data_IF_254327522748
#
_entry.id   IF_254327522748
#
_cell.length_a   1.000
_cell.length_b   1.000
_cell.length_c   1.000
_cell.angle_alpha   90.00
_cell.angle_beta   90.00
_cell.angle_gamma   90.00
#
_symmetry.space_group_name_H-M   'P 1'
#
loop_
_entity.id
_entity.type
_entity.pdbx_description
1 polymer ?
#
# COMPACT_ATOMS: atom_id res chain seq x y z
N UNK A 1 15.54 4.22 38.62
CA UNK A 1 15.78 3.09 37.64
C UNK A 1 15.44 3.65 36.33
N UNK A 2 16.65 3.97 35.44
CA UNK A 2 16.63 4.16 34.12
C UNK A 2 17.34 2.72 33.17
N UNK A 3 16.45 2.37 32.49
CA UNK A 3 17.49 1.34 31.64
C UNK A 3 15.79 1.04 31.02
N UNK A 4 15.50 0.99 30.02
CA UNK A 4 16.34 0.79 28.08
C UNK A 4 15.93 1.20 27.47
N UNK A 5 16.62 2.36 26.60
CA UNK A 5 16.45 2.64 25.40
C UNK A 5 16.45 1.63 24.47
N UNK A 6 15.78 1.45 23.64
CA UNK A 6 15.74 1.64 21.96
C UNK A 6 15.09 2.25 21.21
N UNK A 7 15.17 3.54 20.71
CA UNK A 7 14.55 4.03 19.09
C UNK A 7 14.62 2.88 18.38
N UNK A 8 13.67 2.32 17.76
CA UNK A 8 13.62 1.84 16.23
C UNK A 8 12.58 2.61 15.76
N UNK A 9 12.90 3.67 16.08
CA UNK A 9 12.30 4.61 14.78
C UNK A 9 13.51 4.65 13.21
N UNK A 10 13.22 3.83 12.84
CA UNK A 10 14.08 2.94 11.74
C UNK A 10 13.06 3.53 10.81
N UNK A 11 12.83 5.02 10.87
CA UNK A 11 12.01 5.69 9.26
C UNK A 11 11.15 5.44 9.34
N UNK A 12 9.87 5.14 10.11
CA UNK A 12 8.77 4.37 9.91
C UNK A 12 8.02 4.05 8.78
N UNK A 13 8.37 3.18 8.29
CA UNK A 13 7.96 3.37 6.34
C UNK A 13 6.81 3.01 6.48
N UNK A 14 6.16 4.17 5.93
CA UNK A 14 4.53 4.40 6.75
C UNK A 14 3.66 3.61 5.48
N UNK A 15 3.38 2.60 5.55
CA UNK A 15 2.89 1.65 4.69
C UNK A 15 1.34 1.96 4.35
N UNK A 16 0.89 2.18 3.23
CA UNK A 16 -0.93 2.42 3.45
C UNK A 16 -1.48 1.77 1.77
N UNK A 17 -2.07 0.57 2.65
CA UNK A 17 -2.70 -0.18 1.55
C UNK A 17 -4.72 0.41 0.98
N UNK A 18 -4.88 1.52 -0.27
CA UNK A 18 -5.88 1.43 -0.66
C UNK A 18 -6.35 0.13 -1.06
N UNK A 19 -7.85 0.35 -0.13
CA UNK A 19 -8.17 -1.53 -0.79
C UNK A 19 -10.06 -1.54 -0.42
N UNK A 20 -10.41 -2.21 -0.99
CA UNK A 20 -11.91 -2.63 -0.47
C UNK A 20 -11.89 -4.11 -0.36
N UNK A 21 -12.55 -4.54 0.76
CA UNK A 21 -13.01 -5.57 1.56
C UNK A 21 -13.78 -6.55 0.38
N UNK A 22 -14.24 -5.95 -0.55
CA UNK A 22 -14.58 -6.45 -1.46
C UNK A 22 -14.44 -7.12 -2.76
N UNK A 23 -13.13 -6.53 -2.82
CA UNK A 23 -12.02 -7.26 -3.78
C UNK A 23 -10.96 -8.01 -3.53
N UNK A 24 -10.76 -9.27 -4.27
CA UNK A 24 -10.41 -10.01 -3.76
C UNK A 24 -8.72 -9.30 -4.34
N UNK A 25 -8.45 -8.45 -5.05
CA UNK A 25 -6.93 -8.26 -5.40
C UNK A 25 -6.58 -7.60 -4.13
N UNK A 26 -7.38 -6.97 -3.19
CA UNK A 26 -6.85 -6.19 -2.21
C UNK A 26 -6.97 -7.03 -1.04
N UNK A 27 -7.73 -7.98 -0.87
CA UNK A 27 -7.57 -8.79 0.45
C UNK A 27 -5.93 -9.70 -0.36
N UNK A 28 -5.57 -10.22 -1.39
CA UNK A 28 -4.94 -11.02 -1.43
C UNK A 28 -3.51 -9.90 -1.27
N UNK A 29 -3.17 -8.81 -1.26
CA UNK A 29 -2.05 -7.72 -0.47
C UNK A 29 -2.25 -7.79 0.83
N UNK A 30 -3.60 -6.98 1.34
CA UNK A 30 -3.69 -7.21 2.39
C UNK A 30 -2.97 -8.76 3.29
N UNK A 31 -3.05 -9.72 3.55
CA UNK A 31 -3.06 -11.25 3.42
C UNK A 31 -1.72 -11.62 2.87
N UNK A 32 -0.79 -11.06 2.16
CA UNK A 32 0.26 -10.81 1.46
C UNK A 32 1.67 -10.32 2.35
N UNK A 33 0.54 -8.95 2.57
CA UNK A 33 1.94 -7.96 4.08
C UNK A 33 1.42 -8.76 5.79
N UNK A 34 0.35 -9.54 5.90
CA UNK A 34 0.25 -9.75 7.16
C UNK A 34 1.43 -11.02 7.09
N UNK A 35 1.12 -11.91 6.26
CA UNK A 35 2.00 -12.97 6.47
C UNK A 35 3.62 -12.37 6.36
N UNK A 36 3.91 -11.39 5.95
CA UNK A 36 5.27 -11.11 6.01
C UNK A 36 5.99 -9.99 7.61
N UNK A 37 4.13 -10.05 8.15
CA UNK A 37 4.60 -9.41 9.13
C UNK A 37 4.86 -7.48 9.22
N UNK A 38 4.94 -7.21 8.14
CA UNK A 38 4.80 -5.37 7.33
C UNK A 38 3.74 -4.93 8.37
N UNK A 39 4.37 -4.07 9.00
CA UNK A 39 2.89 -3.29 9.37
C UNK A 39 2.66 -2.23 8.18
N UNK A 40 1.38 -1.88 8.10
CA UNK A 40 0.44 -1.39 7.26
C UNK A 40 -0.90 -0.97 7.97
N UNK A 41 -1.00 0.43 7.48
CA UNK A 41 -2.18 0.90 7.55
C UNK A 41 -3.45 1.01 6.10
N UNK A 42 -4.50 0.12 6.35
CA UNK A 42 -5.49 -0.83 6.28
C UNK A 42 -6.75 0.80 5.87
N UNK A 43 -6.65 1.39 4.33
CA UNK A 43 -7.79 2.41 4.13
C UNK A 43 -8.61 2.06 3.16
N UNK A 44 -9.68 1.88 3.53
CA UNK A 44 -11.23 0.95 3.03
C UNK A 44 -11.55 2.43 2.16
N UNK A 45 -11.46 1.80 0.87
CA UNK A 45 -12.26 2.70 -0.17
C UNK A 45 -13.11 2.31 -0.75
N UNK A 46 -14.46 3.03 -1.19
CA UNK A 46 -15.18 3.23 -1.75
C UNK A 46 -15.68 3.13 -3.38
N UNK A 47 -16.05 2.23 -4.13
CA UNK A 47 -15.48 1.94 -5.45
C UNK A 47 -16.58 3.08 -5.95
N UNK A 48 -18.13 3.28 -5.38
CA UNK A 48 -18.60 4.39 -6.35
C UNK A 48 -18.17 5.84 -5.96
N UNK A 49 -17.47 6.29 -5.10
CA UNK A 49 -17.36 7.52 -4.53
C UNK A 49 -15.57 7.21 -3.69
N UNK A 50 -14.50 7.36 -5.23
CA UNK A 50 -13.59 7.63 -4.07
C UNK A 50 -12.99 8.25 -3.73
N UNK A 51 -11.73 8.12 -2.96
CA UNK A 51 -11.13 8.99 -2.02
C UNK A 51 -10.31 10.11 -2.39
N UNK A 52 -10.12 11.53 -1.95
CA UNK A 52 -9.34 12.41 -2.62
C UNK A 52 -7.75 11.92 -2.18
N UNK A 53 -7.66 11.05 -1.27
CA UNK A 53 -6.12 10.58 -1.16
C UNK A 53 -5.91 9.29 -2.48
N UNK A 54 -6.42 8.52 -2.62
CA UNK A 54 -6.49 7.61 -4.00
C UNK A 54 -6.72 8.12 -5.19
N UNK A 55 -6.65 9.26 -5.32
CA UNK A 55 -6.81 9.87 -6.38
C UNK A 55 -5.82 10.78 -6.30
N UNK A 56 -4.80 11.37 -5.24
CA UNK A 56 -3.34 11.85 -5.49
C UNK A 56 -2.61 10.82 -5.66
N UNK A 57 -2.87 9.84 -5.18
CA UNK A 57 -1.63 8.37 -5.50
C UNK A 57 -1.85 7.92 -7.26
N UNK A 58 -3.23 8.13 -7.65
CA UNK A 58 -3.50 7.19 -8.73
C UNK A 58 -4.64 7.65 -9.53
N UNK A 59 -4.29 9.23 -10.16
CA UNK A 59 -5.10 10.29 -10.86
C UNK A 59 -5.50 9.61 -12.46
N UNK A 60 -5.07 8.76 -12.89
CA UNK A 60 -5.14 8.36 -14.19
C UNK A 60 -5.92 7.23 -14.15
N UNK A 61 -5.42 6.27 -13.19
CA UNK A 61 -6.39 4.50 -13.37
C UNK A 61 -7.41 4.90 -12.46
N UNK A 62 -7.34 5.48 -11.42
CA UNK A 62 -8.20 5.30 -9.88
C UNK A 62 -8.60 3.94 -9.89
N UNK A 63 -7.60 3.28 -9.98
CA UNK A 63 -7.98 1.50 -9.48
C UNK A 63 -7.54 0.88 -7.90
N UNK A 64 -7.79 0.50 -7.86
CA UNK A 64 -7.17 -0.61 -6.38
C UNK A 64 -7.36 -1.76 -6.87
N UNK A 65 -6.04 -2.58 -5.63
CA UNK A 65 -5.53 -2.08 -4.53
C UNK A 65 -4.58 -1.00 -5.17
N UNK A 66 -4.43 0.07 -4.49
CA UNK A 66 -3.00 1.23 -4.47
C UNK A 66 -2.40 0.96 -2.85
N UNK A 67 -0.72 0.53 -3.38
CA UNK A 67 -0.04 0.62 -2.39
C UNK A 67 1.14 1.78 -1.95
N UNK A 68 0.92 2.41 -1.02
CA UNK A 68 1.47 3.67 -0.90
C UNK A 68 3.28 3.74 0.37
N UNK A 69 3.89 3.69 -0.20
CA UNK A 69 5.10 3.26 1.02
C UNK A 69 5.58 5.27 1.02
N UNK A 70 5.96 5.73 2.34
CA UNK A 70 6.36 6.87 2.48
C UNK A 70 5.97 7.94 1.20
N UNK A 71 4.74 7.78 1.30
CA UNK A 71 3.62 8.98 0.50
C UNK A 71 3.86 8.53 -1.15
N UNK A 72 4.65 7.49 -1.22
CA UNK A 72 4.93 7.64 -3.19
C UNK A 72 3.82 6.17 -3.54
N UNK A 73 3.29 6.01 -4.17
CA UNK A 73 2.39 5.56 -4.72
C UNK A 73 3.73 4.23 -5.56
N UNK A 74 3.66 2.68 -4.56
CA UNK A 74 4.21 1.67 -5.15
C UNK A 74 3.56 0.86 -6.22
N UNK A 75 3.64 1.83 -8.09
CA UNK A 75 3.00 0.76 -8.86
C UNK A 75 3.22 -0.04 -8.84
N UNK A 76 2.01 -0.69 -9.60
CA UNK A 76 2.00 -2.04 -9.77
C UNK A 76 2.51 -2.08 -11.19
N UNK A 77 4.25 -1.63 -11.57
CA UNK A 77 4.83 -2.05 -12.81
C UNK A 77 4.34 -3.78 -13.41
N UNK A 78 3.02 -4.22 -13.91
CA UNK A 78 3.29 -5.00 -14.72
C UNK A 78 3.83 -4.56 -16.23
N UNK A 79 5.55 -4.07 -16.34
CA UNK A 79 6.17 -4.01 -17.43
C UNK A 79 7.02 -5.09 -17.04
N UNK A 80 6.73 -6.38 -17.76
CA UNK A 80 7.58 -7.28 -18.37
C UNK A 80 8.06 -6.51 -19.63
N UNK A 81 8.81 -5.62 -19.35
CA UNK A 81 10.14 -5.51 -20.51
C UNK A 81 10.38 -6.61 -20.88
N UNK A 82 8.99 -6.94 -22.17
CA UNK A 82 9.52 -8.72 -22.96
C UNK A 82 10.67 -7.48 -24.16
N UNK A 83 11.94 -7.51 -23.68
CA UNK A 83 12.98 -7.26 -24.36
C UNK A 83 13.52 -8.47 -24.61
N UNK A 84 12.68 -8.94 -25.91
CA UNK A 84 13.29 -10.22 -26.65
C UNK A 84 13.44 -9.66 -27.98
N UNK A 85 15.11 -9.27 -28.67
CA UNK A 85 15.98 -9.29 -29.18
C UNK A 85 15.16 -8.30 -30.72
#
# INVERSE_FOLDING_TARGET
MAATSLQAATMAEELKLFGTWASPFSRRIEVALKLKGVQFEYIEENLSNKSPALLKYNPVHKKIPVLVHNGKPVARRATCHHGVH
#
